data_IF_239836802779
#
_entry.id   IF_239836802779
#
_cell.length_a   1.000
_cell.length_b   1.000
_cell.length_c   1.000
_cell.angle_alpha   90.00
_cell.angle_beta   90.00
_cell.angle_gamma   90.00
#
_symmetry.space_group_name_H-M   'P 1'
#
loop_
_entity.id
_entity.type
_entity.pdbx_description
1 polymer ?
#
# COMPACT_ATOMS: atom_id res chain seq x y z
N UNK A 1 -2.09 17.90 8.72
CA UNK A 1 -1.67 16.53 8.60
C UNK A 1 -1.60 16.30 7.14
N UNK A 2 -0.37 15.46 6.69
CA UNK A 2 -0.40 15.18 5.52
C UNK A 2 -0.78 14.05 4.83
N UNK A 3 -1.19 14.33 3.68
CA UNK A 3 -2.74 13.53 2.99
C UNK A 3 -2.20 12.29 2.15
N UNK A 4 -0.95 11.94 2.92
CA UNK A 4 0.07 10.85 2.46
C UNK A 4 -0.94 9.30 1.75
N UNK A 5 -1.84 9.27 1.92
CA UNK A 5 -3.01 7.87 1.11
C UNK A 5 -3.31 8.37 -0.30
N UNK A 6 -2.88 9.71 -0.58
CA UNK A 6 -4.05 10.24 -1.75
C UNK A 6 -2.96 11.07 -2.57
N UNK A 7 -2.34 9.86 -3.75
CA UNK A 7 -1.75 10.67 -4.94
C UNK A 7 -2.47 11.31 -6.01
N UNK A 8 -1.81 12.64 -5.87
CA UNK A 8 -2.49 13.17 -7.45
C UNK A 8 -1.14 12.79 -8.15
N UNK A 9 -1.54 12.73 -9.45
CA UNK A 9 -0.31 12.32 -10.45
C UNK A 9 0.17 12.99 -11.44
N UNK A 10 -0.49 14.28 -11.65
CA UNK A 10 -0.67 15.39 -12.28
C UNK A 10 -0.69 16.66 -11.46
N UNK A 11 -0.51 18.01 -11.92
CA UNK A 11 -0.48 19.50 -11.15
C UNK A 11 -1.88 19.67 -11.41
N UNK A 12 -2.86 19.40 -10.63
CA UNK A 12 -4.13 20.25 -10.63
C UNK A 12 -4.08 21.60 -9.79
N UNK A 13 -5.04 21.89 -10.64
CA UNK A 13 -5.50 23.09 -9.94
C UNK A 13 -6.21 23.16 -8.71
N UNK A 14 -6.78 22.00 -7.80
CA UNK A 14 -7.01 21.59 -7.01
C UNK A 14 -6.60 22.83 -5.57
N UNK A 15 -7.71 23.78 -5.10
CA UNK A 15 -7.18 24.35 -3.95
C UNK A 15 -6.40 23.28 -2.44
N UNK A 16 -5.63 23.95 -1.79
CA UNK A 16 -5.12 23.04 -0.57
C UNK A 16 -6.33 22.57 0.34
N UNK A 17 -7.53 23.26 0.37
CA UNK A 17 -8.67 23.42 0.84
C UNK A 17 -9.66 22.27 0.45
N UNK A 18 -9.65 21.72 -1.12
CA UNK A 18 -10.12 21.24 -1.81
C UNK A 18 -9.38 19.59 -1.40
N UNK A 19 -8.11 19.58 -1.76
CA UNK A 19 -7.52 18.39 -1.17
C UNK A 19 -7.78 17.73 0.21
N UNK A 20 -7.90 18.55 0.78
CA UNK A 20 -7.79 18.42 2.53
C UNK A 20 -9.09 17.71 2.57
N UNK A 21 -10.22 18.54 1.80
CA UNK A 21 -11.98 18.56 2.51
C UNK A 21 -12.14 17.13 2.12
N UNK A 22 -11.26 17.02 0.82
CA UNK A 22 -11.92 15.27 0.09
C UNK A 22 -11.23 14.25 0.22
N UNK A 23 -9.77 14.38 1.02
CA UNK A 23 -9.28 13.61 1.99
C UNK A 23 -9.76 13.30 3.25
N UNK A 24 -10.16 14.09 4.27
CA UNK A 24 -11.19 14.02 4.90
C UNK A 24 -11.87 13.19 4.99
N UNK A 25 -13.17 13.69 4.36
CA UNK A 25 -14.53 13.65 3.74
C UNK A 25 -14.32 11.32 3.61
N UNK A 26 -13.61 11.53 2.63
CA UNK A 26 -13.56 10.34 1.78
C UNK A 26 -13.31 9.28 2.77
N UNK A 27 -11.87 9.27 3.72
CA UNK A 27 -11.40 8.72 4.99
C UNK A 27 -12.43 8.23 5.57
N UNK A 28 -13.00 9.87 6.45
CA UNK A 28 -14.14 9.06 7.33
C UNK A 28 -15.04 8.06 6.60
N UNK A 29 -15.47 8.13 5.42
CA UNK A 29 -16.52 7.42 4.95
C UNK A 29 -16.28 5.92 4.62
N UNK A 30 -14.74 5.94 4.08
CA UNK A 30 -13.84 4.73 4.35
C UNK A 30 -13.89 3.94 5.24
N UNK A 31 -13.81 4.31 6.53
CA UNK A 31 -13.95 3.54 7.79
C UNK A 31 -14.73 3.31 8.13
N UNK A 32 -15.63 4.21 8.12
CA UNK A 32 -17.26 3.38 8.67
C UNK A 32 -18.22 3.07 7.79
N UNK A 33 -17.85 2.79 6.30
CA UNK A 33 -18.52 1.57 5.44
C UNK A 33 -17.85 0.28 5.62
N UNK A 34 -16.27 0.01 6.18
CA UNK A 34 -16.07 -0.97 6.18
C UNK A 34 -16.11 -1.74 7.84
N UNK A 35 -16.64 -0.96 8.73
CA UNK A 35 -16.72 -1.21 10.00
C UNK A 35 -15.02 -1.76 10.59
N UNK A 36 -14.04 -0.44 10.02
CA UNK A 36 -12.52 -0.49 10.03
C UNK A 36 -12.19 0.23 11.67
N UNK A 37 -11.99 -0.41 12.41
CA UNK A 37 -11.09 0.56 13.10
C UNK A 37 -10.20 1.27 12.51
N UNK A 38 -10.91 2.84 13.24
CA UNK A 38 -9.66 4.01 12.89
C UNK A 38 -8.48 3.76 13.35
N UNK A 39 -7.84 3.45 13.91
CA UNK A 39 -6.28 2.91 14.45
C UNK A 39 -6.12 2.07 13.45
N UNK A 40 -6.13 1.41 12.29
CA UNK A 40 -5.75 0.53 11.21
C UNK A 40 -5.40 1.63 10.49
N UNK A 41 -4.26 1.66 9.91
CA UNK A 41 -3.42 2.03 9.30
C UNK A 41 -4.24 1.85 7.73
N UNK A 42 -4.28 3.11 7.03
CA UNK A 42 -4.89 3.08 6.18
C UNK A 42 -4.99 1.81 4.71
N UNK A 43 -5.84 1.18 4.56
CA UNK A 43 -5.87 -0.32 3.61
C UNK A 43 -5.31 0.12 1.87
N UNK A 44 -5.65 1.64 1.92
CA UNK A 44 -5.68 1.83 0.09
C UNK A 44 -4.77 2.85 0.13
N UNK A 45 -5.05 3.43 -1.15
CA UNK A 45 -3.94 4.47 -1.80
C UNK A 45 -4.95 4.66 -3.11
N UNK A 46 -5.59 6.12 -2.60
CA UNK A 46 -6.68 6.74 -4.30
C UNK A 46 -5.08 7.54 -4.90
N UNK A 47 -5.45 7.00 -5.89
CA UNK A 47 -4.34 7.86 -6.98
C UNK A 47 -5.68 8.61 -7.76
N UNK A 48 -5.16 9.99 -7.86
CA UNK A 48 -5.81 11.00 -9.03
C UNK A 48 -5.05 10.89 -9.79
N UNK A 49 -5.78 11.18 -11.47
CA UNK A 49 -4.80 11.52 -12.44
C UNK A 49 -4.11 10.98 -13.42
N UNK A 50 -4.14 9.61 -13.48
CA UNK A 50 -3.83 8.61 -13.87
C UNK A 50 -3.77 8.97 -15.44
N UNK A 51 -5.62 8.52 -15.75
CA UNK A 51 -5.97 8.39 -16.85
C UNK A 51 -6.22 10.03 -16.82
N UNK A 52 -6.88 10.11 -18.43
CA UNK A 52 -7.59 11.64 -18.78
C UNK A 52 -8.73 11.77 -17.90
N UNK A 53 -8.54 13.16 -17.32
CA UNK A 53 -10.09 13.83 -16.28
C UNK A 53 -11.09 14.10 -16.99
N UNK A 54 -12.02 13.44 -17.97
CA UNK A 54 -12.89 13.90 -18.41
C UNK A 54 -13.90 13.76 -17.19
N UNK A 55 -13.75 14.82 -16.60
CA UNK A 55 -14.77 15.37 -15.46
C UNK A 55 -16.37 15.57 -16.48
N UNK A 56 -17.08 14.61 -15.39
CA UNK A 56 -18.91 14.52 -16.08
C UNK A 56 -19.62 15.15 -15.07
N UNK A 57 -20.38 15.98 -15.49
CA UNK A 57 -21.54 16.83 -14.61
C UNK A 57 -22.70 15.79 -14.83
N UNK A 58 -23.34 15.05 -13.82
CA UNK A 58 -24.63 14.88 -13.88
C UNK A 58 -25.52 14.78 -12.57
N UNK A 59 -26.56 15.05 -12.65
CA UNK A 59 -27.76 15.78 -11.39
C UNK A 59 -26.86 16.41 -10.23
N UNK A 60 -26.27 17.67 -10.43
CA UNK A 60 -25.59 18.05 -9.93
C UNK A 60 -24.15 17.86 -9.10
N UNK A 61 -24.26 16.42 -9.40
CA UNK A 61 -22.23 16.22 -9.43
C UNK A 61 -21.49 16.34 -10.21
N UNK A 62 -20.49 16.48 -9.92
CA UNK A 62 -19.10 16.11 -10.42
C UNK A 62 -18.31 15.00 -10.29
N UNK A 63 -18.14 13.69 -11.08
CA UNK A 63 -17.49 12.72 -11.54
C UNK A 63 -16.31 13.01 -12.28
N UNK A 64 -15.50 12.09 -11.36
CA UNK A 64 -13.85 11.91 -11.60
C UNK A 64 -13.46 11.20 -11.23
N UNK A 65 -12.79 9.99 -12.91
CA UNK A 65 -11.93 9.14 -12.85
C UNK A 65 -10.66 8.85 -11.64
N UNK A 66 -10.89 7.92 -10.99
CA UNK A 66 -9.57 7.83 -10.13
C UNK A 66 -9.08 6.08 -10.01
N UNK A 67 -8.24 5.92 -8.99
CA UNK A 67 -7.65 4.66 -8.92
C UNK A 67 -7.40 4.03 -7.77
N UNK A 68 -7.91 3.21 -6.95
CA UNK A 68 -7.73 2.53 -5.11
C UNK A 68 -6.92 1.69 -5.64
N UNK A 69 -5.88 1.71 -4.78
CA UNK A 69 -4.54 0.54 -4.60
C UNK A 69 -5.09 -0.01 -3.62
N UNK A 70 -5.47 -1.44 -3.24
CA UNK A 70 -5.59 -1.91 -2.11
C UNK A 70 -3.74 -2.68 -2.00
N UNK A 71 -3.67 -1.91 -0.43
CA UNK A 71 -2.25 -2.65 -0.39
C UNK A 71 -1.72 -4.28 -0.33
N UNK A 72 -2.96 -4.95 0.09
CA UNK A 72 -2.82 -6.57 0.80
C UNK A 72 -3.32 -6.94 -0.25
N UNK A 73 -4.48 -6.93 -1.30
CA UNK A 73 -4.35 -7.49 -1.92
C UNK A 73 -3.41 -7.33 -3.31
N UNK A 74 -2.71 -6.32 -3.54
CA UNK A 74 -2.29 -5.45 -4.54
C UNK A 74 -2.61 -5.30 -5.68
N UNK A 75 -3.52 -4.95 -5.96
CA UNK A 75 -4.46 -4.89 -6.74
C UNK A 75 -4.84 -3.40 -6.83
N UNK A 76 -4.99 -2.92 -8.31
CA UNK A 76 -5.52 -1.71 -8.59
C UNK A 76 -6.92 -1.86 -9.47
N UNK A 77 -8.07 -0.78 -8.56
CA UNK A 77 -9.07 -0.93 -9.20
C UNK A 77 -9.43 0.42 -9.95
N UNK A 78 -9.90 0.84 -11.05
CA UNK A 78 -10.39 1.96 -11.81
C UNK A 78 -11.80 2.42 -11.11
N UNK A 79 -12.28 3.56 -10.70
CA UNK A 79 -12.95 4.05 -9.89
C UNK A 79 -13.78 5.21 -9.76
N UNK A 80 -14.88 5.69 -9.76
CA UNK A 80 -15.21 7.01 -9.88
C UNK A 80 -15.72 7.55 -8.40
N UNK A 81 -14.89 9.15 -8.03
CA UNK A 81 -14.89 9.96 -7.00
C UNK A 81 -16.06 10.87 -7.83
N UNK A 82 -17.15 11.37 -6.65
CA UNK A 82 -17.90 12.30 -7.03
C UNK A 82 -18.19 13.61 -5.71
N UNK A 83 -18.21 14.45 -6.33
CA UNK A 83 -19.02 15.68 -5.20
C UNK A 83 -19.99 16.77 -6.03
N UNK A 84 -20.59 17.35 -4.88
CA UNK A 84 -21.51 17.83 -4.75
C UNK A 84 -21.40 19.28 -4.11
N UNK A 85 -21.90 20.29 -4.36
CA UNK A 85 -22.40 21.50 -3.44
C UNK A 85 -23.55 22.08 -3.64
N UNK A 86 -24.36 22.67 -2.46
CA UNK A 86 -25.29 23.94 -2.48
C UNK A 86 -24.85 25.42 -2.51
N UNK A 87 -23.48 25.39 -2.15
CA UNK A 87 -22.59 26.93 -1.89
C UNK A 87 -21.92 27.63 -3.33
N UNK A 88 -22.21 26.47 -3.95
CA UNK A 88 -21.57 26.77 -5.50
C UNK A 88 -22.83 26.84 -7.03
N UNK A 89 -22.59 27.68 -7.45
CA UNK A 89 -23.68 27.96 -9.05
C UNK A 89 -23.05 27.38 -9.93
N UNK A 90 -21.18 27.26 -10.22
CA UNK A 90 -20.47 26.74 -10.94
C UNK A 90 -19.59 25.83 -10.42
N UNK A 91 -20.15 24.63 -10.81
CA UNK A 91 -19.50 23.17 -10.16
C UNK A 91 -18.18 23.37 -10.15
N UNK A 92 -17.44 23.41 -11.45
CA UNK A 92 -15.98 23.45 -11.74
C UNK A 92 -15.77 24.59 -11.14
N UNK A 93 -16.17 25.40 -10.35
CA UNK A 93 -15.32 26.60 -9.63
C UNK A 93 -14.86 26.20 -8.49
N UNK A 94 -15.73 24.92 -7.64
CA UNK A 94 -15.44 24.10 -6.41
C UNK A 94 -14.00 24.29 -6.77
N UNK A 95 -13.58 23.18 -7.48
CA UNK A 95 -12.00 22.52 -7.10
C UNK A 95 -11.31 23.69 -7.03
N UNK A 96 -11.45 24.78 -7.73
CA UNK A 96 -10.60 25.83 -7.71
C UNK A 96 -10.55 27.09 -6.79
N UNK A 97 -11.04 27.04 -5.84
CA UNK A 97 -11.56 27.83 -4.79
C UNK A 97 -11.29 27.14 -2.97
N UNK A 98 -10.78 28.13 -2.35
CA UNK A 98 -11.41 28.10 -0.75
C UNK A 98 -12.57 27.70 -0.39
N UNK A 99 -12.36 26.34 0.13
CA UNK A 99 -13.97 25.89 0.60
C UNK A 99 -14.04 26.40 2.13
N UNK A 100 -13.19 27.12 2.94
CA UNK A 100 -14.02 27.61 4.26
C UNK A 100 -14.94 27.95 4.50
N UNK A 101 -15.82 27.11 5.20
CA UNK A 101 -17.00 27.70 5.54
C UNK A 101 -18.04 27.19 4.14
N UNK A 102 -18.10 27.04 3.42
CA UNK A 102 -18.91 26.27 2.49
C UNK A 102 -19.09 24.60 2.56
N UNK A 103 -20.18 24.17 1.89
CA UNK A 103 -20.36 22.86 2.44
C UNK A 103 -20.09 22.01 0.82
N UNK A 104 -19.38 21.23 0.98
CA UNK A 104 -19.17 20.46 -0.33
C UNK A 104 -18.85 18.98 0.08
N UNK A 105 -19.90 18.18 -0.58
CA UNK A 105 -19.96 16.84 -0.13
C UNK A 105 -18.75 15.81 -0.80
N UNK A 106 -18.18 14.84 -0.78
CA UNK A 106 -17.28 14.18 -1.09
C UNK A 106 -18.13 12.92 -0.87
N UNK A 107 -17.74 11.92 -1.95
CA UNK A 107 -18.41 10.49 -2.14
C UNK A 107 -17.59 9.51 -3.00
N UNK A 108 -17.50 8.10 -2.27
CA UNK A 108 -17.23 7.48 -2.91
C UNK A 108 -18.47 6.80 -3.62
N UNK A 109 -18.19 6.75 -5.50
CA UNK A 109 -19.42 6.51 -6.37
C UNK A 109 -19.88 4.41 -5.77
N UNK A 110 -20.95 4.11 -6.92
CA UNK A 110 -21.16 2.71 -6.79
C UNK A 110 -19.59 1.78 -7.17
N UNK A 111 -18.91 2.33 -8.12
CA UNK A 111 -17.95 1.62 -8.65
C UNK A 111 -16.21 1.17 -7.78
N UNK A 112 -16.73 1.79 -6.14
CA UNK A 112 -15.62 1.58 -5.60
C UNK A 112 -15.89 0.24 -5.43
N UNK A 113 -14.85 -0.59 -4.86
CA UNK A 113 -14.53 -2.03 -4.57
C UNK A 113 -14.76 -2.46 -3.31
N UNK A 114 -15.83 -2.24 -2.84
CA UNK A 114 -16.59 -2.29 -1.10
C UNK A 114 -15.93 -3.88 -0.79
N UNK A 115 -16.46 -5.04 -1.44
CA UNK A 115 -16.88 -6.42 -1.38
C UNK A 115 -15.06 -7.25 -1.81
N UNK A 116 -14.45 -6.22 -2.49
CA UNK A 116 -13.36 -7.01 -2.86
C UNK A 116 -12.15 -6.33 -1.22
N UNK A 117 -12.41 -5.42 -1.13
CA UNK A 117 -11.97 -4.55 0.01
C UNK A 117 -12.12 -5.44 1.19
N UNK A 118 -13.10 -5.41 1.44
CA UNK A 118 -13.53 -5.80 2.63
C UNK A 118 -13.38 -7.71 2.96
N UNK A 119 -13.00 -8.36 1.73
CA UNK A 119 -12.91 -9.58 1.76
C UNK A 119 -11.45 -9.97 1.76
N UNK A 120 -10.10 -8.64 1.20
CA UNK A 120 -8.96 -8.64 1.29
C UNK A 120 -8.83 -8.09 2.81
N UNK A 121 -9.11 -7.37 3.69
CA UNK A 121 -8.88 -6.92 5.11
C UNK A 121 -9.68 -8.33 5.62
N UNK A 122 -10.91 -8.88 5.40
CA UNK A 122 -10.95 -10.11 6.68
C UNK A 122 -10.15 -11.43 6.17
N UNK A 123 -9.39 -11.30 4.98
CA UNK A 123 -9.02 -12.74 4.40
C UNK A 123 -7.80 -12.75 6.03
N UNK A 124 -7.48 -13.89 6.57
CA UNK A 124 -6.69 -14.29 7.58
C UNK A 124 -5.13 -14.87 6.83
N UNK A 125 -4.34 -13.79 6.61
CA UNK A 125 -2.93 -14.29 6.31
C UNK A 125 -2.55 -15.60 7.42
N UNK A 126 -1.84 -16.16 6.79
CA UNK A 126 -1.59 -18.07 7.22
C UNK A 126 0.05 -17.95 7.25
N UNK A 127 0.20 -17.31 8.38
CA UNK A 127 1.79 -17.41 8.67
C UNK A 127 2.22 -18.98 9.21
N UNK A 128 3.73 -19.30 7.91
CA UNK A 128 4.42 -20.41 8.44
C UNK A 128 5.18 -19.74 9.91
N UNK A 129 5.76 -20.60 11.03
CA UNK A 129 6.07 -20.00 12.40
C UNK A 129 7.41 -20.97 12.17
N UNK A 130 8.48 -20.02 12.83
CA UNK A 130 9.89 -20.44 12.79
C UNK A 130 10.41 -19.94 14.03
N UNK A 131 10.61 -20.81 15.33
CA UNK A 131 11.27 -20.61 16.36
C UNK A 131 9.79 -19.27 16.66
N UNK A 132 10.38 -18.14 17.13
CA UNK A 132 9.09 -17.06 17.64
C UNK A 132 9.19 -16.45 16.57
N UNK A 133 9.26 -16.41 15.46
CA UNK A 133 9.21 -15.48 13.96
C UNK A 133 8.18 -16.19 13.63
N UNK A 134 7.18 -15.43 12.85
CA UNK A 134 5.94 -15.51 11.92
C UNK A 134 6.64 -15.05 10.65
N UNK A 135 6.16 -15.91 9.23
CA UNK A 135 6.25 -15.16 8.30
C UNK A 135 5.90 -15.60 6.78
N UNK A 136 5.50 -15.37 6.19
CA UNK A 136 4.78 -15.79 4.57
C UNK A 136 5.53 -15.77 3.58
N UNK A 137 5.64 -15.98 2.33
CA UNK A 137 6.21 -15.91 1.40
C UNK A 137 5.29 -15.93 0.00
N UNK A 138 5.47 -14.78 -0.72
CA UNK A 138 3.92 -14.73 -1.66
C UNK A 138 5.04 -14.15 -2.60
N UNK A 139 5.69 -15.34 -3.44
CA UNK A 139 6.57 -14.72 -4.68
C UNK A 139 5.73 -14.29 -5.91
N UNK A 140 5.01 -13.71 -6.12
CA UNK A 140 4.28 -13.06 -6.82
C UNK A 140 5.38 -12.32 -8.35
N UNK A 141 6.39 -11.19 -7.63
CA UNK A 141 7.03 -10.70 -8.87
C UNK A 141 9.03 -11.44 -8.52
N UNK A 142 8.40 -12.39 -7.89
CA UNK A 142 9.82 -13.40 -8.43
C UNK A 142 10.34 -12.91 -9.62
N UNK A 143 11.63 -12.52 -10.40
CA UNK A 143 12.71 -12.59 -9.19
C UNK A 143 13.39 -11.28 -8.47
N UNK A 144 12.01 -10.42 -8.34
CA UNK A 144 12.46 -9.31 -7.31
C UNK A 144 11.45 -9.41 -6.09
N UNK A 145 11.83 -9.32 -5.23
CA UNK A 145 10.73 -9.38 -4.37
C UNK A 145 11.26 -8.82 -2.85
N UNK A 146 10.26 -8.23 -2.23
CA UNK A 146 10.67 -7.11 -0.85
C UNK A 146 9.93 -7.64 0.35
N UNK A 147 11.28 -7.78 0.65
CA UNK A 147 11.07 -8.36 2.26
C UNK A 147 10.53 -6.95 3.53
N UNK A 148 9.49 -7.00 3.73
CA UNK A 148 8.79 -6.46 4.85
C UNK A 148 9.15 -6.98 6.26
N UNK A 149 9.59 -6.20 6.89
CA UNK A 149 9.60 -6.66 8.47
C UNK A 149 8.57 -5.76 9.29
N UNK A 150 7.28 -6.42 10.02
CA UNK A 150 6.62 -5.90 10.94
C UNK A 150 7.10 -5.46 11.76
N UNK A 151 7.62 -4.20 12.66
CA UNK A 151 8.39 -4.41 13.87
C UNK A 151 7.86 -4.03 15.12
N UNK A 152 7.59 -4.82 16.26
CA UNK A 152 7.35 -4.31 17.55
C UNK A 152 7.74 -3.16 17.93
N UNK A 153 8.98 -3.27 17.97
CA UNK A 153 10.02 -2.48 18.81
C UNK A 153 11.17 -2.04 17.29
N UNK A 154 11.40 -0.63 17.60
CA UNK A 154 12.40 -0.27 16.79
C UNK A 154 13.82 -1.11 16.59
N UNK A 155 14.38 -1.11 15.92
CA UNK A 155 15.45 -1.42 15.28
C UNK A 155 16.58 -0.96 15.16
N UNK A 156 17.69 -1.58 16.48
CA UNK A 156 19.25 -0.82 16.21
C UNK A 156 20.01 -0.88 15.14
N UNK A 157 20.33 0.00 14.51
CA UNK A 157 21.64 0.22 13.10
C UNK A 157 21.96 -1.22 13.35
N UNK A 158 23.26 -1.48 14.30
CA UNK A 158 23.75 -3.16 14.15
C UNK A 158 22.72 -3.86 13.89
N UNK A 159 21.86 -3.99 14.37
CA UNK A 159 20.89 -5.02 14.19
C UNK A 159 20.20 -5.32 12.88
N UNK A 160 19.87 -4.39 12.12
CA UNK A 160 19.30 -3.98 10.64
C UNK A 160 20.95 -4.57 9.86
N UNK A 161 22.19 -4.02 10.01
CA UNK A 161 23.10 -4.46 9.09
C UNK A 161 23.01 -5.90 9.26
N UNK A 162 23.06 -6.77 10.42
CA UNK A 162 22.77 -8.20 10.63
C UNK A 162 21.47 -8.98 9.69
N UNK A 163 20.41 -8.21 9.44
CA UNK A 163 19.32 -9.08 8.71
C UNK A 163 20.20 -8.99 7.26
N UNK A 164 20.52 -7.57 6.97
CA UNK A 164 20.73 -7.21 5.44
C UNK A 164 22.24 -8.42 4.97
N UNK A 165 22.89 -8.52 6.38
CA UNK A 165 24.40 -9.55 5.86
C UNK A 165 23.78 -10.63 5.83
N UNK A 166 22.59 -11.49 6.81
CA UNK A 166 22.01 -12.41 6.36
C UNK A 166 22.08 -12.91 5.12
N UNK A 167 21.14 -11.98 3.94
CA UNK A 167 20.74 -12.03 2.88
C UNK A 167 21.27 -11.81 1.88
N UNK A 168 23.02 -10.66 2.42
CA UNK A 168 23.82 -10.63 1.43
C UNK A 168 24.58 -12.00 1.37
N UNK A 169 24.51 -12.70 2.07
CA UNK A 169 25.40 -14.21 2.32
C UNK A 169 25.76 -14.78 0.58
N UNK A 170 24.59 -14.78 -0.45
CA UNK A 170 24.01 -15.27 -1.81
C UNK A 170 24.38 -14.32 -2.76
N UNK A 171 25.39 -14.80 -3.49
CA UNK A 171 26.68 -14.10 -3.91
C UNK A 171 25.78 -13.55 -6.12
N UNK A 172 24.42 -13.97 -5.74
CA UNK A 172 23.38 -13.96 -6.66
C UNK A 172 22.63 -13.51 -6.55
N UNK A 173 22.48 -12.56 -5.20
CA UNK A 173 21.20 -11.81 -5.15
C UNK A 173 21.74 -10.61 -4.54
N UNK A 174 20.93 -9.50 -5.46
CA UNK A 174 21.24 -8.10 -4.74
C UNK A 174 20.91 -7.91 -3.58
N UNK A 175 20.60 -7.03 -2.49
CA UNK A 175 20.52 -6.89 -1.47
C UNK A 175 20.19 -5.33 -0.84
N UNK A 176 18.95 -4.92 -1.14
CA UNK A 176 19.41 -3.22 -0.62
C UNK A 176 19.22 -3.28 1.16
N UNK A 177 20.01 -1.81 1.34
CA UNK A 177 19.66 -1.42 2.81
C UNK A 177 18.23 -1.50 2.94
N UNK A 178 18.30 -2.09 4.67
CA UNK A 178 17.07 -1.97 5.30
C UNK A 178 16.47 -0.61 5.53
N UNK A 179 15.70 0.24 4.62
CA UNK A 179 14.60 1.24 4.37
C UNK A 179 13.44 0.83 4.59
N UNK A 180 12.89 2.10 5.82
CA UNK A 180 11.60 2.11 6.35
C UNK A 180 11.10 0.76 6.76
N UNK A 181 11.51 0.03 7.48
CA UNK A 181 11.82 -1.39 7.88
C UNK A 181 11.39 -2.72 6.53
N UNK A 182 11.88 -2.14 5.47
CA UNK A 182 11.91 -2.83 4.00
C UNK A 182 13.42 -3.33 3.79
N UNK A 183 13.50 -4.08 2.82
CA UNK A 183 14.85 -4.77 1.75
C UNK A 183 14.33 -5.61 0.64
N UNK A 184 14.91 -4.65 -0.39
CA UNK A 184 14.40 -5.35 -1.89
C UNK A 184 15.18 -6.37 -2.34
N UNK A 185 14.93 -8.13 -2.59
CA UNK A 185 15.77 -8.18 -3.17
C UNK A 185 15.85 -8.75 -4.59
N UNK A 186 16.57 -8.67 -5.59
CA UNK A 186 16.91 -9.21 -6.85
C UNK A 186 17.63 -10.54 -6.93
N UNK A 187 17.29 -11.80 -6.97
CA UNK A 187 17.62 -12.81 -7.31
C UNK A 187 18.90 -12.59 -9.31
N UNK A 188 18.71 -12.33 -9.46
CA UNK A 188 19.95 -11.78 -10.60
C UNK A 188 20.23 -13.22 -11.53
N UNK A 189 18.38 -13.64 -11.75
CA UNK A 189 18.16 -14.63 -12.45
C UNK A 189 18.90 -14.46 -14.12
N UNK A 190 19.10 -15.63 -14.55
CA UNK A 190 19.49 -15.40 -16.10
C UNK A 190 18.11 -16.30 -16.25
N UNK A 191 17.52 -15.43 -17.02
CA UNK A 191 15.49 -15.54 -17.28
C UNK A 191 16.56 -16.96 -18.69
N UNK A 192 17.28 -16.84 -19.87
CA UNK A 192 17.67 -17.53 -20.82
C UNK A 192 17.89 -19.12 -20.43
N UNK A 193 18.23 -19.17 -19.07
CA UNK A 193 19.10 -20.50 -18.39
C UNK A 193 18.06 -20.85 -17.31
N UNK A 194 16.90 -20.11 -17.00
CA UNK A 194 16.48 -20.32 -15.56
C UNK A 194 15.46 -22.07 -15.55
N UNK A 195 15.24 -22.31 -14.81
CA UNK A 195 14.78 -23.84 -14.04
C UNK A 195 14.26 -23.79 -13.13
N UNK A 196 12.83 -24.10 -12.93
CA UNK A 196 11.98 -24.59 -11.98
C UNK A 196 12.78 -24.81 -10.43
N UNK A 197 13.63 -25.73 -10.60
CA UNK A 197 14.58 -26.10 -9.58
C UNK A 197 15.39 -25.11 -9.18
N UNK A 198 15.88 -23.85 -9.59
CA UNK A 198 16.60 -22.86 -9.04
C UNK A 198 15.52 -21.68 -8.39
N UNK A 199 13.99 -21.46 -8.78
CA UNK A 199 13.36 -21.05 -8.23
C UNK A 199 13.20 -21.64 -6.74
N UNK A 200 12.72 -22.65 -6.47
CA UNK A 200 12.50 -23.58 -5.45
C UNK A 200 14.09 -23.50 -4.53
N UNK A 201 15.29 -23.20 -5.18
CA UNK A 201 16.32 -23.45 -4.34
C UNK A 201 16.68 -21.84 -3.59
N UNK A 202 15.98 -20.62 -4.73
CA UNK A 202 16.12 -19.43 -4.00
C UNK A 202 14.83 -18.97 -3.35
N UNK A 203 13.51 -20.17 -2.91
CA UNK A 203 12.90 -19.63 -1.66
C UNK A 203 13.24 -20.46 -0.76
N UNK A 204 14.34 -21.32 -0.95
CA UNK A 204 14.77 -22.48 0.49
C UNK A 204 15.82 -21.87 1.05
N UNK A 205 16.19 -20.96 0.12
CA UNK A 205 17.19 -19.69 0.28
C UNK A 205 16.94 -19.08 1.28
N UNK A 206 15.65 -18.22 1.16
CA UNK A 206 14.67 -17.38 2.09
C UNK A 206 13.76 -17.95 2.95
N UNK A 207 13.68 -19.10 3.10
CA UNK A 207 13.39 -19.71 4.45
C UNK A 207 14.73 -19.86 5.56
N UNK A 208 15.58 -20.46 5.01
CA UNK A 208 16.70 -20.32 5.25
C UNK A 208 17.45 -18.92 6.24
N UNK A 209 17.22 -17.75 5.12
CA UNK A 209 17.45 -16.92 5.71
C UNK A 209 16.73 -15.68 6.68
N UNK A 210 15.52 -16.83 6.67
CA UNK A 210 14.66 -16.29 7.96
C UNK A 210 15.04 -16.90 8.82
N UNK A 211 14.83 -18.01 8.96
CA UNK A 211 15.74 -18.78 10.16
C UNK A 211 16.64 -18.48 10.68
N UNK A 212 17.44 -18.00 10.30
CA UNK A 212 18.69 -17.30 10.62
C UNK A 212 18.34 -16.29 11.55
N UNK A 213 17.32 -15.12 10.96
CA UNK A 213 16.96 -14.49 11.69
C UNK A 213 15.97 -14.67 12.74
N UNK A 214 15.68 -15.52 12.94
CA UNK A 214 14.72 -15.88 13.86
C UNK A 214 15.49 -16.54 15.15
N UNK A 215 16.86 -16.68 15.12
CA UNK A 215 17.95 -17.60 15.99
C UNK A 215 18.63 -15.93 16.42
N UNK A 216 18.53 -14.88 15.83
CA UNK A 216 18.72 -13.73 16.80
C UNK A 216 18.19 -13.09 17.72
N UNK A 217 18.88 -12.56 18.75
CA UNK A 217 18.20 -12.19 20.23
C UNK A 217 17.51 -11.09 19.59
N UNK A 218 17.44 -10.54 18.47
CA UNK A 218 16.46 -9.34 18.15
C UNK A 218 15.08 -9.82 17.66
N UNK A 219 14.86 -10.67 17.33
CA UNK A 219 13.82 -11.76 16.51
C UNK A 219 12.66 -11.50 17.29
N UNK A 220 12.84 -11.10 18.73
CA UNK A 220 11.36 -10.88 19.04
C UNK A 220 10.93 -9.23 19.30
N UNK A 221 11.70 -8.48 18.56
CA UNK A 221 11.33 -6.95 18.33
C UNK A 221 10.60 -7.29 16.75
N UNK A 222 10.73 -8.49 15.54
CA UNK A 222 9.70 -8.20 14.82
C UNK A 222 8.98 -9.15 15.20
N UNK A 223 7.95 -8.65 15.03
CA UNK A 223 6.04 -9.17 14.98
C UNK A 223 6.00 -10.59 13.97
N UNK A 224 6.69 -9.95 12.42
CA UNK A 224 6.42 -11.47 11.43
C UNK A 224 7.29 -10.46 10.09
N UNK A 225 6.84 -11.22 9.08
CA UNK A 225 8.09 -10.76 7.80
C UNK A 225 6.89 -11.18 6.88
N UNK A 226 6.64 -10.58 5.72
CA UNK A 226 6.33 -10.55 4.42
C UNK A 226 6.75 -10.53 3.52
N UNK A 227 6.87 -11.64 3.00
CA UNK A 227 7.96 -10.95 1.27
C UNK A 227 7.12 -11.54 0.05
N UNK A 228 7.43 -10.38 -0.65
CA UNK A 228 6.29 -10.32 -1.72
C UNK A 228 6.77 -9.69 -3.14
#
# INVERSE_FOLDING_TARGET
MKQDWILFTRDFDFSESFKSELSIQLEEKLYKLNNLDKNLKNPIKLIIGMEDLNQSISDGYIYIPAHVYIHDADKIYPITICWKSSDFNDLKAIQKSNLEGKKVDFEWCKDFPFDELKKTLSQEKKYEKINNLSYIIIPKYYPDLVINFNIKRPLFQNEKEIIENIFKKNKNVYVSNLIDDSIMLDFQVDSMNFKEEDFYKDMEYLKTSIKEISEQEFSNQIENVEIR
#
